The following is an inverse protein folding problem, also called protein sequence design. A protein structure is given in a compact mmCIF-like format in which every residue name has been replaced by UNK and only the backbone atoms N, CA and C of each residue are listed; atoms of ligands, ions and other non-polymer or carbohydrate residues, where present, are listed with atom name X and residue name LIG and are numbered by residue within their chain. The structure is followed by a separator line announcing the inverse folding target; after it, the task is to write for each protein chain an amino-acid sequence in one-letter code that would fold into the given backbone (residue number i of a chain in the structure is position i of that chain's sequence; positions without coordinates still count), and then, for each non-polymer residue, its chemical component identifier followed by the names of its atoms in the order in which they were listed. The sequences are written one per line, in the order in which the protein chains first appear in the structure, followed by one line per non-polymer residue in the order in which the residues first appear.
data_IF_606701425723
#
_entry.id   IF_606701425723
#
_cell.length_a   1.000
_cell.length_b   1.000
_cell.length_c   1.000
_cell.angle_alpha   90.00
_cell.angle_beta   90.00
_cell.angle_gamma   90.00
#
_symmetry.space_group_name_H-M   'P 1'
#
loop_
_entity.id
_entity.type
_entity.pdbx_description
1 polymer ?
#
# COMPACT_ATOMS: atom_id res chain seq x y z
N UNK A 1 11.24 -2.24 5.86
CA UNK A 1 10.48 -2.07 4.61
C UNK A 1 11.89 -1.76 3.39
N UNK A 2 11.78 -2.08 2.30
CA UNK A 2 12.66 -1.31 1.17
C UNK A 2 11.65 -0.62 0.09
N UNK A 3 12.10 0.62 0.29
CA UNK A 3 11.26 1.22 -1.15
C UNK A 3 12.11 1.74 -1.80
N UNK A 4 12.73 1.01 -2.79
CA UNK A 4 13.99 1.53 -3.73
C UNK A 4 13.33 3.10 -4.51
N UNK A 5 14.70 3.75 -4.99
CA UNK A 5 13.95 4.91 -5.89
C UNK A 5 13.30 4.84 -6.98
N UNK A 6 13.40 4.26 -7.72
CA UNK A 6 12.58 2.82 -9.00
C UNK A 6 11.23 2.98 -8.42
N UNK A 7 10.78 2.31 -7.59
CA UNK A 7 9.80 2.18 -7.11
C UNK A 7 8.69 4.06 -6.56
N UNK A 8 9.71 4.46 -5.74
CA UNK A 8 9.00 5.52 -5.27
C UNK A 8 8.92 6.62 -6.46
N UNK A 9 9.71 6.42 -7.61
CA UNK A 9 9.67 7.38 -9.25
C UNK A 9 8.12 6.73 -9.80
N UNK A 10 8.06 5.12 -9.77
CA UNK A 10 6.39 4.37 -10.29
C UNK A 10 5.58 5.20 -9.66
N UNK A 11 5.54 5.63 -8.18
CA UNK A 11 4.38 5.64 -7.32
C UNK A 11 3.93 6.99 -7.36
N UNK A 12 5.12 7.85 -7.94
CA UNK A 12 4.93 9.62 -8.24
C UNK A 12 4.69 9.50 -9.26
N UNK A 13 4.84 8.72 -10.29
CA UNK A 13 4.55 9.11 -11.92
C UNK A 13 3.22 8.38 -11.92
N UNK A 14 2.96 7.41 -11.62
CA UNK A 14 1.79 6.90 -11.70
C UNK A 14 0.10 7.23 -10.53
N UNK A 15 0.50 7.48 -9.28
CA UNK A 15 0.09 7.97 -8.32
C UNK A 15 0.17 8.70 -7.46
N UNK A 16 0.22 10.22 -7.98
CA UNK A 16 1.13 11.19 -7.38
C UNK A 16 0.07 12.09 -6.13
N UNK A 17 -0.58 11.27 -6.00
CA UNK A 17 -1.91 11.72 -5.22
C UNK A 17 -1.31 10.95 -3.91
N UNK A 18 -0.30 10.03 -3.91
CA UNK A 18 0.37 9.15 -2.46
C UNK A 18 1.43 10.36 -2.48
N UNK A 19 2.28 11.50 -2.85
CA UNK A 19 3.80 11.95 -3.07
C UNK A 19 3.32 12.70 -1.60
N UNK A 20 2.63 13.19 -1.51
CA UNK A 20 2.67 14.13 0.09
C UNK A 20 2.33 13.01 1.12
N UNK A 21 2.38 12.20 0.82
CA UNK A 21 1.81 10.79 1.99
C UNK A 21 2.74 9.96 2.25
N UNK A 22 4.39 10.10 1.27
CA UNK A 22 5.08 8.98 1.37
C UNK A 22 5.11 8.57 3.10
N UNK A 23 5.36 9.61 4.19
CA UNK A 23 5.82 8.88 5.59
C UNK A 23 4.61 7.79 6.00
N UNK A 24 3.07 7.74 5.15
CA UNK A 24 2.27 6.95 5.56
C UNK A 24 2.49 5.32 4.98
N UNK A 25 3.61 4.90 4.16
CA UNK A 25 3.71 3.73 3.24
C UNK A 25 4.41 2.91 4.41
N UNK A 26 5.31 3.59 5.24
CA UNK A 26 6.31 2.35 6.46
C UNK A 26 4.98 2.33 7.56
N UNK A 27 4.33 3.44 8.02
CA UNK A 27 3.00 3.37 9.01
C UNK A 27 2.29 2.34 8.66
N UNK A 28 1.88 2.18 7.19
CA UNK A 28 0.44 0.56 6.92
C UNK A 28 1.21 -0.33 7.28
N UNK A 29 2.58 -0.30 6.65
CA UNK A 29 2.96 -2.08 6.45
C UNK A 29 3.43 -2.20 7.77
N UNK A 30 3.84 -1.47 8.80
CA UNK A 30 4.20 -1.61 10.42
C UNK A 30 2.28 -1.83 11.04
N UNK A 31 1.50 -1.83 10.66
CA UNK A 31 0.19 -1.29 11.61
C UNK A 31 -1.04 -1.12 10.61
N UNK A 32 -0.93 -2.74 9.35
CA UNK A 32 -2.41 -2.73 8.79
C UNK A 32 -3.38 -3.11 9.09
N UNK A 33 -5.08 -2.58 8.89
CA UNK A 33 -5.79 -2.88 9.10
C UNK A 33 -6.28 -4.12 8.94
N UNK A 34 -5.65 -5.07 7.33
CA UNK A 34 -5.90 -5.48 6.68
C UNK A 34 -4.43 -6.11 5.82
N UNK A 35 -4.54 -7.21 5.61
CA UNK A 35 -3.46 -7.79 4.47
C UNK A 35 -4.08 -8.66 3.13
N UNK A 36 -4.38 -8.06 2.28
CA UNK A 36 -4.68 -9.31 1.18
C UNK A 36 -3.65 -9.78 0.36
N UNK A 37 -3.74 -10.77 -0.35
CA UNK A 37 -2.69 -11.13 -0.91
C UNK A 37 -3.55 -11.48 -2.41
N UNK A 38 -2.32 -11.20 -3.33
CA UNK A 38 -3.18 -11.10 -4.98
C UNK A 38 -2.21 -12.10 -5.42
N UNK A 39 -2.62 -12.67 -6.58
CA UNK A 39 -2.77 -13.60 -7.24
C UNK A 39 -1.30 -14.21 -8.39
N UNK A 40 0.08 -12.94 -7.95
CA UNK A 40 1.28 -12.70 -8.55
C UNK A 40 2.19 -13.16 -7.17
N UNK A 41 1.68 -13.55 -5.92
CA UNK A 41 2.37 -13.59 -4.47
C UNK A 41 2.62 -12.30 -4.03
N UNK A 42 2.19 -11.36 -4.75
CA UNK A 42 2.22 -10.08 -3.69
C UNK A 42 1.20 -9.63 -2.63
N UNK A 43 0.92 -9.05 -1.40
CA UNK A 43 0.78 -8.45 -0.42
C UNK A 43 0.35 -7.42 -0.65
N UNK A 44 -1.02 -6.87 -0.27
CA UNK A 44 -1.41 -5.60 0.10
C UNK A 44 -1.54 -5.23 0.99
N UNK A 45 -0.92 -4.13 1.99
CA UNK A 45 -1.36 -3.94 3.59
C UNK A 45 -2.18 -2.77 2.88
N UNK A 46 -3.23 -2.58 3.89
CA UNK A 46 -4.34 -1.75 3.46
C UNK A 46 -4.68 -1.24 5.07
N UNK A 47 -4.72 0.29 5.34
CA UNK A 47 -4.94 0.92 6.11
C UNK A 47 -5.67 2.39 6.00
N UNK A 48 -7.14 2.46 6.66
CA UNK A 48 -8.01 4.09 6.23
C UNK A 48 -6.88 4.78 7.04
N UNK A 49 -7.06 6.09 5.88
CA UNK A 49 -6.36 7.37 5.89
C UNK A 49 -7.77 8.47 6.13
N UNK A 50 -7.74 8.86 7.43
CA UNK A 50 -9.47 9.28 7.87
C UNK A 50 -9.10 11.22 7.27
N UNK A 51 -8.14 11.68 6.58
CA UNK A 51 -7.56 12.84 6.36
C UNK A 51 -6.70 12.79 5.61
N UNK A 52 -7.07 13.15 3.62
CA UNK A 52 -6.09 13.04 3.11
C UNK A 52 -6.72 14.77 2.10
N UNK A 53 -6.10 15.21 1.40
CA UNK A 53 -6.69 16.07 0.48
C UNK A 53 -7.54 15.27 -0.48
N UNK A 54 -7.38 14.36 -0.81
CA UNK A 54 -8.86 14.09 -1.63
C UNK A 54 -9.94 13.08 -0.72
N UNK A 55 -10.03 13.80 0.68
CA UNK A 55 -10.77 12.95 1.70
C UNK A 55 -10.44 11.88 2.64
N UNK A 56 -11.76 11.14 3.06
CA UNK A 56 -11.12 10.14 3.45
C UNK A 56 -10.58 9.09 2.36
N UNK A 57 -9.68 8.02 2.06
CA UNK A 57 -9.49 7.04 1.90
C UNK A 57 -8.43 6.26 2.26
N UNK A 58 -7.93 4.63 1.15
CA UNK A 58 -7.70 3.60 2.32
C UNK A 58 -6.48 3.94 1.33
N UNK A 59 -5.12 3.62 2.11
CA UNK A 59 -4.08 3.93 1.69
C UNK A 59 -3.85 1.99 1.35
N UNK A 60 -3.73 2.08 -0.31
CA UNK A 60 -3.12 0.31 -0.14
C UNK A 60 -1.54 0.31 -0.48
N UNK A 61 -0.50 -0.48 0.53
CA UNK A 61 0.64 -0.27 -0.32
C UNK A 61 0.95 -2.11 -0.97
N UNK A 62 1.40 -1.96 -1.72
CA UNK A 62 1.92 -3.67 -3.04
C UNK A 62 3.32 -4.01 -2.48
N UNK A 63 3.56 -5.16 -2.13
CA UNK A 63 4.54 -5.34 -1.66
C UNK A 63 4.99 -7.11 -1.63
N UNK A 64 6.27 -7.30 -1.89
CA UNK A 64 6.77 -8.38 -1.39
C UNK A 64 7.80 -9.05 -0.77
N UNK A 65 7.45 -9.80 -0.15
CA UNK A 65 8.79 -10.56 0.81
C UNK A 65 9.64 -11.21 -0.13
N UNK A 66 10.79 -10.70 0.43
CA UNK A 66 11.96 -11.75 -0.17
C UNK A 66 13.43 -11.73 0.79
N UNK A 67 13.81 -12.47 1.36
CA UNK A 67 14.95 -12.64 2.30
C UNK A 67 14.70 -11.75 3.92
N UNK A 68 13.42 -11.67 4.47
CA UNK A 68 12.81 -11.00 5.42
C UNK A 68 12.55 -9.96 5.23
N UNK A 69 12.48 -9.22 3.93
CA UNK A 69 12.10 -7.73 4.05
C UNK A 69 10.77 -7.82 3.05
N UNK A 70 10.33 -6.55 3.09
CA UNK A 70 9.23 -5.81 2.35
C UNK A 70 9.58 -5.22 1.64
N UNK A 71 9.63 -5.48 -0.04
CA UNK A 71 10.08 -4.85 -0.88
C UNK A 71 8.67 -4.17 -1.29
N UNK A 72 8.75 -2.71 -1.43
CA UNK A 72 7.71 -1.68 -1.87
C UNK A 72 7.14 -2.23 -3.61
N UNK A 73 6.17 -2.57 -4.11
CA UNK A 73 5.83 -2.43 -5.76
C UNK A 73 5.09 -1.00 -5.82
N UNK A 74 4.05 -0.73 -5.29
CA UNK A 74 3.67 0.19 -5.34
C UNK A 74 2.64 0.97 -4.55
N UNK A 75 1.99 2.14 -4.64
CA UNK A 75 1.11 2.41 -3.26
C UNK A 75 0.03 3.28 -3.88
N UNK A 76 -0.65 3.25 -3.90
CA UNK A 76 -2.12 3.79 -4.03
C UNK A 76 -3.52 4.49 -3.41
N UNK A 77 -4.14 5.32 -3.55
CA UNK A 77 -5.35 5.30 -2.74
C UNK A 77 -6.26 5.25 -3.22
N UNK A 78 -7.50 4.35 -2.30
CA UNK A 78 -8.88 3.85 -2.90
C UNK A 78 -9.98 4.24 -1.99
N UNK A 79 -11.45 4.65 -2.49
CA UNK A 79 -12.48 4.68 -1.44
C UNK A 79 -12.94 3.93 -1.02
N UNK A 80 -12.85 2.21 -1.91
CA UNK A 80 -13.76 0.98 -2.02
C UNK A 80 -12.58 -0.27 -1.64
N UNK A 81 -13.03 -0.56 -0.74
CA UNK A 81 -11.94 -2.25 -0.25
C UNK A 81 -12.30 -3.00 -1.64
N UNK A 82 -13.64 -3.00 -1.86
CA UNK A 82 -14.22 -3.98 -2.85
C UNK A 82 -13.37 -3.87 -3.78
N UNK A 83 -13.02 -2.78 -4.32
CA UNK A 83 -11.93 -2.40 -5.75
C UNK A 83 -10.44 -3.26 -5.56
N UNK A 84 -9.91 -3.58 -3.82
CA UNK A 84 -8.63 -4.09 -4.28
C UNK A 84 -9.01 -5.71 -4.32
N UNK A 85 -8.19 -6.44 -5.19
CA UNK A 85 -8.44 -7.48 -6.06
C UNK A 85 -7.32 -8.74 -4.92
N UNK A 86 -8.00 -9.67 -4.81
CA UNK A 86 -7.41 -10.35 -4.34
C UNK A 86 -7.98 -11.43 -2.53
N UNK A 87 -7.54 -12.24 -1.89
CA UNK A 87 -7.68 -12.60 -0.86
C UNK A 87 -7.38 -11.84 0.75
N UNK A 88 -8.40 -11.93 1.82
CA UNK A 88 -7.87 -11.43 2.79
C UNK A 88 -7.08 -12.64 3.79
N UNK A 89 -5.99 -12.07 3.87
CA UNK A 89 -5.06 -13.21 4.38
C UNK A 89 -4.81 -12.88 5.97
N UNK A 90 -5.08 -11.91 6.61
CA UNK A 90 -5.07 -11.42 8.05
C UNK A 90 -6.27 -10.02 7.88
N UNK A 91 -6.55 -9.98 9.04
CA UNK A 91 -7.17 -8.44 9.74
C UNK A 91 -6.00 -8.00 10.92
N UNK A 92 -6.60 -7.23 11.28
CA UNK A 92 -6.25 -6.72 12.66
C UNK A 92 -7.22 -6.75 13.83
#
# INVERSE_FOLDING_TARGET
MILSERAWKHIRGRHPEVSPYKHLIGEVLAGPELVIRGKRAESKAVRHVPKTHLGPKYLVVVYREASGQKHIITAYFTSDLKKIKGDVVWRA
#
